data_IF_181470127928
#
_entry.id   IF_181470127928
#
_cell.length_a   1.000
_cell.length_b   1.000
_cell.length_c   1.000
_cell.angle_alpha   90.00
_cell.angle_beta   90.00
_cell.angle_gamma   90.00
#
_symmetry.space_group_name_H-M   'P 1'
#
loop_
_entity.id
_entity.type
_entity.pdbx_description
1 polymer ?
#
# COMPACT_ATOMS: atom_id res chain seq x y z
N UNK A 1 -5.40 -3.98 -7.92
CA UNK A 1 -4.95 -5.04 -8.34
C UNK A 1 -3.80 -5.94 -7.55
N UNK A 2 -2.63 -5.23 -7.72
CA UNK A 2 -1.52 -5.53 -6.79
C UNK A 2 -1.47 -5.07 -5.51
N UNK A 3 -1.80 -3.91 -5.63
CA UNK A 3 -1.85 -3.01 -3.93
C UNK A 3 -3.15 -3.67 -2.81
N UNK A 4 -3.97 -3.82 -4.30
CA UNK A 4 -5.38 -4.53 -3.01
C UNK A 4 -4.92 -5.64 -2.73
N UNK A 5 -4.17 -6.78 -3.39
CA UNK A 5 -3.88 -8.26 -2.98
C UNK A 5 -2.98 -8.14 -1.65
N UNK A 6 -1.75 -7.27 -1.76
CA UNK A 6 -0.98 -6.96 -0.71
C UNK A 6 -1.45 -6.88 0.73
N UNK A 7 -2.90 -5.62 0.29
CA UNK A 7 -3.81 -5.02 1.58
C UNK A 7 -4.43 -6.69 2.45
N UNK A 8 -4.76 -7.34 1.17
CA UNK A 8 -5.83 -8.68 1.32
C UNK A 8 -4.96 -9.27 2.47
N UNK A 9 -3.58 -9.68 1.68
CA UNK A 9 -2.98 -10.56 2.70
C UNK A 9 -1.94 -9.81 3.96
N UNK A 10 -2.49 -8.56 4.19
CA UNK A 10 -1.75 -7.95 5.39
C UNK A 10 -3.08 -8.11 6.11
N UNK A 11 -3.96 -8.11 6.36
CA UNK A 11 -5.62 -8.56 6.91
C UNK A 11 -5.71 -9.86 7.32
N UNK A 12 -5.36 -11.08 6.40
CA UNK A 12 -5.28 -12.51 6.57
C UNK A 12 -4.20 -12.69 7.18
N UNK A 13 -3.67 -12.54 8.58
CA UNK A 13 -2.62 -13.37 9.74
C UNK A 13 -2.12 -14.00 8.71
N UNK A 14 -0.71 -13.39 8.13
CA UNK A 14 0.45 -14.03 7.62
C UNK A 14 1.29 -15.57 7.99
N UNK A 15 0.64 -16.37 7.91
CA UNK A 15 1.33 -18.01 8.31
C UNK A 15 2.01 -18.08 7.29
N UNK A 16 1.97 -17.82 6.65
CA UNK A 16 2.74 -18.48 5.18
C UNK A 16 4.63 -17.63 5.21
N UNK A 17 4.60 -16.19 6.23
CA UNK A 17 5.91 -16.20 5.99
C UNK A 17 6.49 -16.10 7.12
N UNK A 18 6.82 -17.39 7.70
CA UNK A 18 7.05 -17.84 8.84
C UNK A 18 9.00 -16.78 9.32
N UNK A 19 8.42 -15.57 9.35
CA UNK A 19 10.11 -14.89 9.48
C UNK A 19 9.50 -13.33 8.98
N UNK A 20 8.71 -12.89 7.88
CA UNK A 20 8.84 -11.49 8.04
C UNK A 20 7.54 -10.99 8.82
N UNK A 21 7.61 -11.06 9.87
CA UNK A 21 6.68 -10.04 10.56
C UNK A 21 5.88 -9.14 9.77
N UNK A 22 4.53 -9.10 9.57
CA UNK A 22 3.86 -8.37 8.97
C UNK A 22 4.33 -6.52 9.30
N UNK A 23 5.17 -6.03 8.57
CA UNK A 23 5.12 -4.61 8.50
C UNK A 23 3.86 -3.84 8.33
N UNK A 24 3.56 -3.00 9.32
CA UNK A 24 2.44 -2.49 8.96
C UNK A 24 2.14 -1.42 7.54
N UNK A 25 2.17 -2.03 6.58
CA UNK A 25 2.18 -1.94 4.88
C UNK A 25 1.54 -0.80 4.89
N UNK A 26 0.23 -0.64 5.21
CA UNK A 26 -1.00 0.37 5.32
C UNK A 26 -0.41 1.59 5.57
N UNK A 27 0.51 1.86 6.44
CA UNK A 27 0.54 3.41 6.94
C UNK A 27 1.89 4.05 5.91
N UNK A 28 2.68 2.79 5.50
CA UNK A 28 3.61 3.22 4.10
C UNK A 28 3.25 3.72 2.82
N UNK A 29 2.15 2.84 2.60
CA UNK A 29 1.03 2.58 1.06
C UNK A 29 0.43 4.10 1.32
N UNK A 30 -0.15 3.97 2.69
CA UNK A 30 -1.17 5.97 2.14
C UNK A 30 -0.16 6.97 2.19
N UNK A 31 0.74 7.30 2.25
CA UNK A 31 2.08 8.15 1.77
C UNK A 31 2.01 8.19 0.34
N UNK A 32 2.71 6.84 -0.38
CA UNK A 32 2.77 6.63 -1.51
C UNK A 32 1.58 7.08 -2.26
N UNK A 33 0.27 6.84 -1.93
CA UNK A 33 -1.01 6.13 -2.19
C UNK A 33 -1.20 8.22 -2.27
N UNK A 34 -0.86 9.14 -1.49
CA UNK A 34 -0.92 10.57 -0.98
C UNK A 34 0.18 11.16 -2.19
N UNK A 35 1.40 11.09 -2.53
CA UNK A 35 2.20 11.47 -3.48
C UNK A 35 1.54 11.26 -4.65
N UNK A 36 1.37 9.94 -4.86
CA UNK A 36 0.41 9.86 -6.79
C UNK A 36 -0.98 10.78 -6.57
N UNK A 37 -1.28 10.80 -5.67
CA UNK A 37 -2.68 11.49 -6.08
C UNK A 37 -2.60 13.26 -6.22
N UNK A 38 -1.27 13.42 -5.73
CA UNK A 38 -1.29 15.14 -5.41
C UNK A 38 -0.08 14.99 -7.18
N UNK A 39 0.32 13.94 -7.76
CA UNK A 39 1.24 14.50 -9.10
C UNK A 39 -0.24 14.21 -9.84
N UNK A 40 -1.16 13.73 -9.86
CA UNK A 40 -2.26 13.20 -10.76
C UNK A 40 -3.22 14.69 -10.92
N UNK A 41 -3.07 15.13 -9.49
CA UNK A 41 -3.56 16.74 -9.20
C UNK A 41 -2.76 17.66 -10.21
N UNK A 42 -1.27 17.85 -10.54
CA UNK A 42 -0.83 18.81 -10.73
C UNK A 42 -0.66 18.62 -12.47
N UNK A 43 -0.53 17.48 -12.61
CA UNK A 43 -0.98 16.89 -13.98
C UNK A 43 -2.19 17.68 -14.63
N UNK A 44 -3.64 17.54 -14.09
CA UNK A 44 -4.65 17.96 -14.16
C UNK A 44 -4.56 19.25 -14.33
N UNK A 45 -3.93 19.82 -13.96
CA UNK A 45 -3.84 21.96 -13.71
C UNK A 45 -3.33 22.14 -14.77
N UNK A 46 -2.66 21.23 -15.75
CA UNK A 46 -1.66 21.83 -16.99
C UNK A 46 -2.70 21.53 -17.94
#
# INVERSE_FOLDING_TARGET
AALDFLLLAQGHGCKEFNGMCCMNLSDHFKSVFASIKELQIGLSKL
#
